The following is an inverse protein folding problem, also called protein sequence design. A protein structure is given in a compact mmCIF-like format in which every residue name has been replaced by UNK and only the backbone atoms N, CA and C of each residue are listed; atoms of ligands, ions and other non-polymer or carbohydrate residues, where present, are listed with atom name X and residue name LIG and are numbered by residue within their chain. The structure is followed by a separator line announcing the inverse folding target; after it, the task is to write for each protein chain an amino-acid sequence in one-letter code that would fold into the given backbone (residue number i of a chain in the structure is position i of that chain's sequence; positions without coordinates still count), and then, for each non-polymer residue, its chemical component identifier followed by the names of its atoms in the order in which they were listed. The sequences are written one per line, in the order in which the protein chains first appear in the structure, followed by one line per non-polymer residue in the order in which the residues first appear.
data_IF_260320325601
#
_entry.id   IF_260320325601
#
_cell.length_a   1.000
_cell.length_b   1.000
_cell.length_c   1.000
_cell.angle_alpha   90.00
_cell.angle_beta   90.00
_cell.angle_gamma   90.00
#
_symmetry.space_group_name_H-M   'P 1'
#
loop_
_entity.id
_entity.type
_entity.pdbx_description
1 polymer ?
#
# COMPACT_ATOMS: atom_id res chain seq x y z
N UNK A 1 23.19 1.15 -32.31
CA UNK A 1 23.32 0.40 -31.37
C UNK A 1 22.59 1.24 -30.44
N UNK A 2 21.37 0.85 -29.91
CA UNK A 2 20.51 1.70 -28.77
C UNK A 2 22.06 1.50 -27.43
N UNK A 3 22.90 2.19 -27.08
CA UNK A 3 23.48 2.41 -25.74
C UNK A 3 22.27 2.72 -24.40
N UNK A 4 22.15 1.26 -23.94
CA UNK A 4 20.95 1.58 -22.58
C UNK A 4 21.83 2.42 -21.43
N UNK A 5 21.90 3.67 -20.91
CA UNK A 5 22.67 4.32 -20.12
C UNK A 5 21.17 4.08 -18.63
N UNK A 6 22.13 3.62 -17.31
CA UNK A 6 21.76 3.37 -16.28
C UNK A 6 20.77 5.01 -15.98
N UNK A 7 19.23 4.25 -15.45
CA UNK A 7 18.88 6.19 -15.06
C UNK A 7 19.47 6.72 -14.17
N UNK A 8 19.77 8.01 -14.32
CA UNK A 8 20.53 8.57 -13.63
C UNK A 8 19.60 9.08 -12.06
N UNK A 9 19.94 9.88 -11.26
CA UNK A 9 19.45 9.91 -10.18
C UNK A 9 17.94 10.44 -10.39
N UNK A 10 17.13 10.09 -9.33
CA UNK A 10 15.68 10.13 -9.53
C UNK A 10 15.64 11.63 -8.92
N UNK A 11 14.74 13.00 -9.78
CA UNK A 11 14.59 14.41 -9.51
C UNK A 11 14.10 13.62 -8.47
N UNK A 12 13.70 14.97 -7.20
CA UNK A 12 13.23 15.15 -6.13
C UNK A 12 11.42 15.32 -6.16
N UNK A 13 11.27 16.09 -7.41
CA UNK A 13 9.73 15.69 -7.98
C UNK A 13 9.53 14.39 -8.32
N UNK A 14 10.21 13.41 -9.05
CA UNK A 14 9.88 12.32 -9.30
C UNK A 14 9.41 11.37 -8.10
N UNK A 15 10.56 11.52 -7.10
CA UNK A 15 10.48 10.68 -5.69
C UNK A 15 8.88 10.86 -5.56
N UNK A 16 8.10 12.10 -5.00
CA UNK A 16 6.71 12.65 -4.41
C UNK A 16 6.01 12.25 -5.28
N UNK A 17 6.02 12.39 -6.76
CA UNK A 17 5.09 12.57 -8.16
C UNK A 17 4.56 11.29 -8.17
N UNK A 18 5.46 10.42 -7.98
CA UNK A 18 5.39 9.00 -8.61
C UNK A 18 4.28 8.00 -7.18
N UNK A 19 4.35 8.38 -6.06
CA UNK A 19 3.96 7.51 -5.09
C UNK A 19 2.43 7.88 -4.85
N UNK A 20 2.49 9.69 -5.09
CA UNK A 20 1.02 10.52 -4.89
C UNK A 20 0.41 9.65 -6.43
N UNK A 21 0.69 9.85 -7.43
CA UNK A 21 -0.22 9.51 -8.75
C UNK A 21 -0.63 7.95 -8.79
N UNK A 22 0.34 7.40 -7.98
CA UNK A 22 -0.13 6.12 -7.94
C UNK A 22 -1.07 5.81 -6.79
N UNK A 23 -1.00 6.77 -5.48
CA UNK A 23 -2.72 6.69 -4.90
C UNK A 23 -3.33 7.27 -4.90
N UNK A 24 -3.70 7.90 -6.63
CA UNK A 24 -4.84 8.66 -7.30
C UNK A 24 -5.26 7.50 -7.67
N UNK A 25 -4.48 7.00 -8.91
CA UNK A 25 -4.93 5.59 -9.77
C UNK A 25 -4.92 4.69 -8.90
N UNK A 26 -4.58 4.36 -7.74
CA UNK A 26 -5.20 3.00 -7.05
C UNK A 26 -7.06 3.34 -6.39
N UNK A 27 -6.89 5.08 -5.85
CA UNK A 27 -8.20 5.34 -5.30
C UNK A 27 -9.01 5.38 -7.19
N UNK A 28 -8.70 5.42 -8.61
CA UNK A 28 -9.52 5.94 -9.56
C UNK A 28 -10.27 4.39 -9.63
N UNK A 29 -9.07 3.52 -9.49
CA UNK A 29 -9.25 1.97 -10.17
C UNK A 29 -10.28 1.77 -8.86
N UNK A 30 -10.06 1.83 -7.87
CA UNK A 30 -11.45 1.18 -6.57
C UNK A 30 -12.99 1.54 -7.00
N UNK A 31 -12.77 2.31 -7.69
CA UNK A 31 -14.26 3.14 -8.39
C UNK A 31 -14.93 1.98 -8.76
N UNK A 32 -14.06 1.23 -9.71
CA UNK A 32 -14.62 0.34 -10.37
C UNK A 32 -15.47 -1.02 -10.15
N UNK A 33 -15.22 -1.58 -8.49
CA UNK A 33 -16.21 -2.59 -7.67
C UNK A 33 -17.41 -1.52 -7.20
N UNK A 34 -17.73 0.02 -6.91
CA UNK A 34 -18.71 0.42 -6.17
C UNK A 34 -19.33 0.98 -7.86
N UNK A 35 -19.04 1.35 -8.96
CA UNK A 35 -19.76 0.79 -10.24
C UNK A 35 -20.19 -0.21 -10.54
N UNK A 36 -19.55 -1.64 -10.24
CA UNK A 36 -20.34 -3.02 -10.73
C UNK A 36 -20.98 -3.37 -9.70
N UNK A 37 -20.91 -2.52 -8.39
CA UNK A 37 -22.34 -2.47 -7.69
C UNK A 37 -23.24 -2.05 -7.25
N UNK A 38 -23.67 -0.81 -8.36
CA UNK A 38 -24.59 -0.12 -8.76
C UNK A 38 -24.51 0.83 -7.02
N UNK A 39 -23.16 1.12 -6.12
CA UNK A 39 -22.89 1.87 -5.61
C UNK A 39 -22.98 3.31 -5.99
N UNK A 40 -23.10 4.14 -5.45
CA UNK A 40 -22.55 5.90 -6.04
C UNK A 40 -20.91 5.94 -5.31
N UNK A 41 -20.16 6.38 -5.98
CA UNK A 41 -18.92 6.14 -5.95
C UNK A 41 -18.67 7.47 -5.09
N UNK A 42 -19.38 8.83 -5.85
CA UNK A 42 -18.83 10.01 -4.46
C UNK A 42 -18.93 10.24 -3.13
N UNK A 43 -20.30 10.06 -2.66
CA UNK A 43 -20.75 9.36 -1.72
C UNK A 43 -20.25 8.64 -0.52
N UNK A 44 -19.63 7.25 -1.52
CA UNK A 44 -18.87 6.28 -1.05
C UNK A 44 -17.52 6.42 -0.65
N UNK A 45 -16.87 7.62 -1.53
CA UNK A 45 -15.39 7.97 -0.83
C UNK A 45 -15.65 8.93 -0.04
N UNK A 46 -16.61 9.84 0.28
CA UNK A 46 -17.09 10.73 1.11
C UNK A 46 -16.87 9.81 2.59
N UNK A 47 -18.27 9.04 2.62
CA UNK A 47 -17.77 7.76 3.45
C UNK A 47 -16.81 7.10 4.02
N UNK A 48 -15.77 7.00 3.10
CA UNK A 48 -14.54 6.87 3.62
C UNK A 48 -13.34 7.42 4.31
N UNK A 49 -13.54 8.34 3.47
CA UNK A 49 -12.77 9.64 4.16
C UNK A 49 -13.44 9.66 5.76
N UNK A 50 -14.31 10.43 6.10
CA UNK A 50 -15.65 10.15 7.34
C UNK A 50 -15.17 8.93 7.82
N UNK A 51 -15.05 8.42 7.62
CA UNK A 51 -14.54 6.87 7.93
C UNK A 51 -13.35 6.64 8.76
N UNK A 52 -12.48 7.06 7.80
CA UNK A 52 -10.99 6.97 8.19
C UNK A 52 -11.02 8.45 9.64
N UNK A 53 -11.35 9.32 9.18
CA UNK A 53 -11.13 11.09 9.74
C UNK A 53 -12.05 11.26 11.38
N UNK A 54 -12.59 10.48 11.30
CA UNK A 54 -14.23 10.99 12.10
C UNK A 54 -13.84 10.67 13.40
N UNK A 55 -13.10 9.28 14.06
CA UNK A 55 -12.97 9.41 15.63
C UNK A 55 -11.53 9.17 15.56
N UNK A 56 -10.34 9.37 16.53
CA UNK A 56 -9.18 8.80 17.03
C UNK A 56 -9.07 7.30 17.02
N UNK A 57 -9.78 6.53 17.11
CA UNK A 57 -9.88 5.49 16.96
C UNK A 57 -9.80 4.90 15.86
N UNK A 58 -10.80 5.51 14.98
CA UNK A 58 -10.35 4.55 13.49
C UNK A 58 -9.22 5.08 12.85
N UNK A 59 -9.04 6.82 13.57
CA UNK A 59 -7.77 6.44 12.37
C UNK A 59 -6.43 5.71 13.36
N UNK A 60 -6.75 5.32 14.42
CA UNK A 60 -5.57 4.34 14.82
C UNK A 60 -5.64 3.20 14.26
N UNK A 61 -7.06 2.87 14.17
CA UNK A 61 -7.07 1.35 13.34
C UNK A 61 -6.37 1.14 12.04
N UNK A 62 -6.61 2.57 10.95
CA UNK A 62 -6.16 2.78 9.89
C UNK A 62 -4.97 2.28 9.86
N UNK A 63 -4.22 3.34 10.91
CA UNK A 63 -2.56 3.36 11.15
C UNK A 63 -2.32 2.10 11.99
N UNK A 64 -2.78 1.27 12.49
CA UNK A 64 -2.75 0.09 12.49
C UNK A 64 -3.01 -1.47 11.32
N UNK A 65 -3.43 -0.87 10.66
CA UNK A 65 -4.16 -2.06 9.22
C UNK A 65 -2.76 -1.44 8.46
N UNK A 66 -2.43 -0.43 8.65
CA UNK A 66 -1.80 0.16 7.00
C UNK A 66 0.23 0.03 7.60
N UNK A 67 0.46 -0.03 8.22
CA UNK A 67 1.79 -0.14 9.33
C UNK A 67 2.30 -1.47 8.72
N UNK A 68 1.88 -3.00 8.62
CA UNK A 68 1.95 -4.11 7.92
C UNK A 68 2.58 -4.16 6.89
N UNK A 69 1.09 -3.45 5.65
CA UNK A 69 1.73 -3.49 4.52
C UNK A 69 2.19 -2.19 4.02
N UNK A 70 2.69 -1.31 4.45
CA UNK A 70 4.06 -0.40 4.63
C UNK A 70 5.45 -1.10 4.82
N UNK A 71 5.79 -2.02 5.29
CA UNK A 71 6.51 -2.97 6.02
C UNK A 71 7.15 -3.82 4.66
N UNK A 72 5.63 -4.34 4.54
CA UNK A 72 5.44 -5.30 3.39
C UNK A 72 5.99 -5.27 2.04
N UNK A 73 5.75 -3.81 1.44
CA UNK A 73 6.18 -3.25 0.43
C UNK A 73 7.60 -2.80 0.22
N UNK A 74 8.09 -2.04 1.58
CA UNK A 74 9.19 -1.89 1.75
C UNK A 74 10.21 -2.81 1.55
N UNK A 75 9.61 -4.36 1.98
CA UNK A 75 10.77 -5.75 2.14
C UNK A 75 10.65 -5.99 0.50
N UNK A 76 9.86 -5.72 -0.03
CA UNK A 76 9.36 -6.04 -1.42
C UNK A 76 10.56 -5.16 -2.27
N UNK A 77 10.41 -4.03 -2.03
CA UNK A 77 11.58 -2.80 -2.33
C UNK A 77 13.13 -3.29 -2.40
N UNK A 78 12.96 -3.66 -1.01
CA UNK A 78 14.69 -3.95 -0.87
C UNK A 78 15.23 -5.59 -1.68
N UNK A 79 14.06 -6.76 -1.67
CA UNK A 79 14.19 -7.20 -2.65
C UNK A 79 14.55 -7.22 -4.20
N UNK A 80 14.02 -6.48 -4.92
CA UNK A 80 14.02 -6.06 -5.94
C UNK A 80 15.20 -5.43 -6.39
N UNK A 81 15.39 -4.69 -5.00
CA UNK A 81 16.94 -3.42 -5.55
C UNK A 81 18.10 -4.90 -5.49
N UNK A 82 17.75 -6.16 -4.50
CA UNK A 82 19.20 -6.70 -4.64
C UNK A 82 18.71 -7.90 -5.69
N UNK A 83 18.02 -7.33 -7.40
CA UNK A 83 17.72 -8.37 -7.74
C UNK A 83 17.04 -9.82 -7.86
N UNK A 84 17.13 -10.01 -6.08
CA UNK A 84 16.07 -11.09 -6.05
C UNK A 84 14.68 -11.00 -6.48
N UNK A 85 13.99 -12.02 -6.15
CA UNK A 85 12.25 -12.06 -7.09
C UNK A 85 11.75 -12.28 -5.67
N UNK A 86 11.08 -11.99 -4.73
CA UNK A 86 10.24 -12.22 -3.68
C UNK A 86 8.59 -12.28 -4.32
N UNK A 87 8.18 -13.78 -4.07
CA UNK A 87 6.24 -13.94 -4.77
C UNK A 87 5.73 -13.95 -3.60
N UNK A 88 6.26 -14.27 -2.29
CA UNK A 88 5.64 -14.81 -0.84
C UNK A 88 5.39 -13.52 0.08
N UNK A 89 5.68 -12.39 -0.28
CA UNK A 89 5.71 -11.86 0.44
C UNK A 89 4.22 -12.17 1.59
N UNK A 90 3.13 -11.56 1.10
CA UNK A 90 1.83 -12.10 1.64
C UNK A 90 1.54 -13.09 2.57
N UNK A 91 2.61 -14.03 2.01
CA UNK A 91 2.62 -15.42 3.23
C UNK A 91 4.03 -15.46 4.20
N UNK A 92 4.83 -14.61 3.98
CA UNK A 92 5.67 -13.82 4.90
C UNK A 92 5.31 -13.01 5.98
N UNK A 93 4.23 -12.06 5.70
CA UNK A 93 3.52 -11.39 6.28
C UNK A 93 2.37 -11.72 7.45
N UNK A 94 1.84 -12.74 6.69
CA UNK A 94 0.67 -13.79 7.63
C UNK A 94 1.88 -15.18 8.58
N UNK A 95 3.00 -15.55 8.22
CA UNK A 95 3.52 -16.50 8.91
C UNK A 95 4.09 -15.29 10.32
N UNK A 96 4.34 -14.12 9.75
CA UNK A 96 5.50 -13.31 11.08
C UNK A 96 3.97 -12.66 11.68
N UNK A 97 2.68 -12.55 11.68
CA UNK A 97 1.69 -12.38 12.48
C UNK A 97 1.41 -13.67 13.15
N UNK A 98 1.22 -14.87 12.85
CA UNK A 98 1.38 -16.09 13.16
C UNK A 98 1.91 -16.31 14.76
N UNK A 99 3.55 -16.09 14.15
CA UNK A 99 4.61 -16.11 15.03
C UNK A 99 4.31 -14.84 16.54
N UNK A 100 4.12 -13.38 15.81
CA UNK A 100 3.69 -12.82 16.75
C UNK A 100 2.62 -12.97 18.00
N UNK A 101 1.72 -13.53 17.45
CA UNK A 101 0.11 -13.98 18.36
C UNK A 101 0.70 -15.24 18.86
N UNK A 102 1.46 -16.42 18.33
CA UNK A 102 2.20 -17.36 19.46
C UNK A 102 3.18 -17.86 20.22
N UNK A 103 3.03 -16.28 20.32
CA UNK A 103 4.77 -15.44 21.33
C UNK A 103 3.81 -14.31 22.47
N UNK A 104 2.94 -13.63 22.04
CA UNK A 104 2.50 -12.71 22.62
C UNK A 104 1.47 -12.89 23.36
N UNK A 105 0.37 -14.39 22.82
CA UNK A 105 -0.59 -14.53 23.41
C UNK A 105 -0.41 -15.31 25.05
N UNK A 106 0.87 -15.57 25.45
CA UNK A 106 1.17 -16.36 26.51
C UNK A 106 1.64 -15.54 28.07
#
# INVERSE_FOLDING_TARGET
MMVIEPRGVISRRMQVAIPVISALVALALAALPLTFAGAPVLPAYREMFTGVFGSMFSFTEMLTRATPLIFTGLAAALAFKARLWNIGAEGQLYLGAMGAVAVGSG
#
